data_IF_261590946701
#
_entry.id   IF_261590946701
#
_cell.length_a   1.000
_cell.length_b   1.000
_cell.length_c   1.000
_cell.angle_alpha   90.00
_cell.angle_beta   90.00
_cell.angle_gamma   90.00
#
_symmetry.space_group_name_H-M   'P 1'
#
loop_
_entity.id
_entity.type
_entity.pdbx_description
1 polymer ?
#
# COMPACT_ATOMS: atom_id res chain seq x y z
N UNK A 1 -11.27 25.02 4.01
CA UNK A 1 -11.33 23.86 4.48
C UNK A 1 -11.21 22.77 2.86
N UNK A 2 -11.14 23.04 2.24
CA UNK A 2 -10.05 22.85 0.69
C UNK A 2 -8.82 22.76 0.96
N UNK A 3 -8.04 23.81 1.24
CA UNK A 3 -6.59 23.14 1.37
C UNK A 3 -6.23 22.27 2.39
N UNK A 4 -6.91 22.30 3.48
CA UNK A 4 -6.90 21.52 4.86
C UNK A 4 -6.62 19.63 4.87
N UNK A 5 -7.75 19.58 3.67
CA UNK A 5 -8.08 18.10 2.84
C UNK A 5 -7.03 17.73 2.47
N UNK A 6 -6.79 18.67 1.38
CA UNK A 6 -5.70 18.69 0.75
C UNK A 6 -4.40 18.36 1.32
N UNK A 7 -3.76 19.30 2.34
CA UNK A 7 -2.62 19.05 3.01
C UNK A 7 -2.67 17.52 3.74
N UNK A 8 -3.76 17.48 4.41
CA UNK A 8 -3.69 15.84 5.49
C UNK A 8 -3.76 14.65 3.85
N UNK A 9 -4.33 14.92 2.84
CA UNK A 9 -4.73 13.90 1.95
C UNK A 9 -2.74 13.44 1.63
N UNK A 10 -2.09 14.73 1.33
CA UNK A 10 -0.86 14.52 0.88
C UNK A 10 -0.11 13.86 1.78
N UNK A 11 -0.01 14.60 2.91
CA UNK A 11 0.94 13.84 4.07
C UNK A 11 0.57 12.26 4.69
N UNK A 12 -0.62 11.85 3.98
CA UNK A 12 -1.07 10.49 3.83
C UNK A 12 0.04 9.41 2.82
N UNK A 13 -0.37 10.11 1.28
CA UNK A 13 0.71 9.59 0.53
C UNK A 13 2.14 9.58 0.63
N UNK A 14 2.90 10.89 1.49
CA UNK A 14 3.96 11.70 1.80
C UNK A 14 4.27 9.99 2.81
N UNK A 15 3.52 9.85 3.83
CA UNK A 15 3.62 8.51 4.60
C UNK A 15 3.61 6.86 4.17
N UNK A 16 3.28 6.86 2.69
CA UNK A 16 2.98 5.42 2.30
C UNK A 16 4.59 5.72 1.68
N UNK A 17 5.22 6.72 0.96
CA UNK A 17 6.15 6.56 0.42
C UNK A 17 7.16 6.00 1.14
N UNK A 18 7.47 6.97 2.63
CA UNK A 18 7.89 6.75 3.62
C UNK A 18 8.47 5.36 4.01
N UNK A 19 7.02 4.71 3.96
CA UNK A 19 7.26 3.17 4.46
C UNK A 19 7.68 2.50 3.38
N UNK A 20 7.54 2.97 2.31
CA UNK A 20 7.83 1.81 1.09
C UNK A 20 9.93 1.94 0.93
N UNK A 21 9.95 2.97 1.03
CA UNK A 21 11.15 3.54 1.17
C UNK A 21 12.53 2.71 2.53
N UNK A 22 11.77 2.93 3.64
CA UNK A 22 12.02 1.74 4.68
C UNK A 22 12.18 0.66 4.43
N UNK A 23 11.07 -0.02 3.68
CA UNK A 23 10.90 -1.65 3.25
C UNK A 23 11.65 -1.88 2.23
N UNK A 24 12.41 -0.90 1.46
CA UNK A 24 13.10 -1.19 0.34
C UNK A 24 14.58 -1.17 1.01
N UNK A 25 15.22 -1.46 2.03
CA UNK A 25 16.28 -1.86 2.63
C UNK A 25 16.85 -3.57 2.91
N UNK A 26 15.34 -3.56 2.86
CA UNK A 26 15.14 -5.09 3.24
C UNK A 26 15.88 -6.11 1.57
N UNK A 27 16.56 -7.23 2.20
CA UNK A 27 16.86 -7.82 0.70
C UNK A 27 16.42 -8.31 -0.10
N UNK A 28 15.23 -9.29 0.92
CA UNK A 28 13.91 -9.46 -0.27
C UNK A 28 12.62 -8.95 0.13
N UNK A 29 12.38 -8.04 -0.55
CA UNK A 29 11.02 -7.13 -0.64
C UNK A 29 9.71 -8.14 -0.67
N UNK A 30 9.39 -7.17 0.52
CA UNK A 30 7.88 -8.32 1.05
C UNK A 30 6.78 -8.55 -0.01
N UNK A 31 7.19 -7.81 -0.85
CA UNK A 31 6.07 -7.41 -2.23
C UNK A 31 6.71 -8.06 -3.51
N UNK A 32 7.84 -8.93 -3.69
CA UNK A 32 8.34 -9.70 -4.30
C UNK A 32 7.39 -11.17 -5.13
N UNK A 33 6.86 -11.28 -3.78
CA UNK A 33 6.24 -12.55 -3.96
C UNK A 33 5.19 -12.80 -3.44
N UNK A 34 4.36 -13.97 -3.67
CA UNK A 34 3.05 -14.30 -2.84
C UNK A 34 3.63 -15.31 -1.22
N UNK A 35 4.81 -15.61 -1.25
CA UNK A 35 5.14 -16.32 -0.10
C UNK A 35 5.18 -15.61 1.49
N UNK A 36 3.83 -15.03 2.02
CA UNK A 36 3.66 -14.21 3.08
C UNK A 36 2.40 -14.80 3.57
N UNK A 37 2.41 -14.32 4.89
CA UNK A 37 1.26 -15.12 5.98
C UNK A 37 -0.03 -13.89 5.79
N UNK A 38 0.49 -12.84 5.00
CA UNK A 38 -0.98 -12.05 4.45
C UNK A 38 -1.65 -12.31 2.96
N UNK A 39 -0.58 -12.95 2.70
CA UNK A 39 -1.49 -12.75 0.94
C UNK A 39 -2.48 -14.40 1.00
N UNK A 40 -3.34 -13.77 -0.26
CA UNK A 40 -4.76 -14.70 -0.33
C UNK A 40 -4.31 -15.77 -1.56
N UNK A 41 -5.30 -17.06 -1.54
CA UNK A 41 -4.93 -17.80 -2.37
C UNK A 41 -5.05 -17.25 -3.88
N UNK A 42 -5.68 -15.79 -4.45
CA UNK A 42 -5.44 -14.85 -5.22
C UNK A 42 -4.31 -14.75 -5.59
N UNK A 43 -3.14 -14.41 -4.48
CA UNK A 43 -2.23 -14.36 -4.97
C UNK A 43 -1.30 -14.81 -6.03
N UNK A 44 -0.25 -14.61 -7.37
CA UNK A 44 -0.13 -14.63 -8.55
C UNK A 44 1.46 -14.18 -8.66
N UNK A 45 2.39 -15.16 -8.36
CA UNK A 45 3.85 -14.75 -8.70
C UNK A 45 3.98 -14.28 -9.92
N UNK A 46 4.56 -13.58 -10.29
CA UNK A 46 5.28 -13.12 -11.59
C UNK A 46 5.83 -13.66 -12.72
N UNK A 47 6.37 -15.05 -11.82
CA UNK A 47 6.74 -16.74 -11.97
C UNK A 47 5.72 -17.15 -13.51
N UNK A 48 4.73 -17.07 -12.83
CA UNK A 48 3.49 -17.66 -13.67
C UNK A 48 3.09 -19.69 -13.84
N UNK A 49 3.61 -20.05 -12.20
CA UNK A 49 3.09 -21.28 -12.01
C UNK A 49 1.43 -21.21 -11.53
N UNK A 50 0.30 -20.51 -12.75
CA UNK A 50 -0.61 -21.33 -12.54
C UNK A 50 -1.27 -21.93 -13.64
N UNK A 51 -1.38 -23.08 -13.77
CA UNK A 51 -1.88 -23.75 -15.40
C UNK A 51 -2.92 -22.46 -16.00
N UNK A 52 -2.30 -22.12 -17.24
CA UNK A 52 -3.05 -21.05 -17.57
C UNK A 52 -4.33 -21.28 -18.65
N UNK A 53 -4.45 -22.42 -18.70
CA UNK A 53 -6.12 -22.90 -18.42
C UNK A 53 -7.01 -22.16 -17.39
N UNK A 54 -6.86 -22.48 -16.66
CA UNK A 54 -7.75 -22.23 -15.10
C UNK A 54 -7.35 -20.71 -15.72
N UNK A 55 -6.43 -19.63 -16.17
CA UNK A 55 -6.44 -18.22 -16.04
C UNK A 55 -7.71 -18.18 -17.32
N UNK A 56 -7.44 -18.39 -18.42
CA UNK A 56 -8.64 -18.12 -19.45
C UNK A 56 -10.12 -18.83 -18.65
N UNK A 57 -10.55 -19.93 -18.36
CA UNK A 57 -11.47 -20.35 -17.91
C UNK A 57 -11.65 -19.20 -16.90
N UNK A 58 -11.55 -18.70 -16.02
CA UNK A 58 -11.98 -17.67 -15.23
C UNK A 58 -11.86 -15.95 -15.69
N UNK A 59 -11.50 -16.09 -16.45
CA UNK A 59 -11.50 -14.95 -17.66
C UNK A 59 -13.16 -15.45 -18.28
N UNK A 60 -13.13 -16.10 -18.83
CA UNK A 60 -14.43 -16.93 -19.58
C UNK A 60 -15.77 -17.15 -19.11
N UNK A 61 -15.51 -16.98 -17.49
CA UNK A 61 -16.52 -16.50 -16.62
C UNK A 61 -17.79 -18.11 -16.89
N UNK A 62 -17.01 -18.89 -17.18
CA UNK A 62 -17.31 -20.31 -16.36
C UNK A 62 -17.33 -20.03 -14.98
N UNK A 63 -19.04 -20.94 -14.62
CA UNK A 63 -19.42 -20.83 -13.68
C UNK A 63 -19.48 -22.20 -12.76
N UNK A 64 -18.41 -23.43 -13.64
CA UNK A 64 -18.09 -24.45 -13.19
C UNK A 64 -16.66 -24.70 -12.21
N UNK A 65 -15.63 -23.20 -12.16
CA UNK A 65 -14.42 -23.32 -11.53
C UNK A 65 -14.70 -21.94 -10.40
N UNK A 66 -15.42 -22.57 -9.00
CA UNK A 66 -14.88 -21.40 -8.05
C UNK A 66 -13.66 -20.12 -8.32
N UNK A 67 -13.47 -19.40 -9.28
CA UNK A 67 -12.13 -19.12 -9.66
C UNK A 67 -11.93 -17.29 -9.35
N UNK A 68 -10.68 -17.12 -8.49
CA UNK A 68 -10.85 -15.53 -8.37
C UNK A 68 -9.58 -15.13 -9.13
N UNK A 69 -10.12 -14.37 -8.95
CA UNK A 69 -8.92 -13.53 -10.59
C UNK A 69 -7.95 -13.05 -9.71
N UNK A 70 -6.57 -13.76 -10.50
CA UNK A 70 -5.43 -13.45 -9.93
C UNK A 70 -4.98 -11.70 -9.55
N UNK A 71 -4.19 -11.76 -8.41
CA UNK A 71 -3.88 -10.48 -7.74
C UNK A 71 -2.34 -10.29 -7.67
N UNK A 72 -1.86 -9.27 -8.15
CA UNK A 72 -0.15 -9.30 -8.34
C UNK A 72 0.38 -8.95 -6.56
N UNK A 73 1.62 -9.86 -6.52
CA UNK A 73 2.03 -9.41 -5.26
C UNK A 73 2.02 -8.01 -4.52
N UNK A 74 2.42 -6.74 -4.97
CA UNK A 74 2.39 -5.71 -4.36
C UNK A 74 1.44 -5.09 -4.35
N UNK A 75 0.52 -5.37 -5.30
CA UNK A 75 -1.29 -5.21 -5.12
C UNK A 75 -1.66 -5.47 -3.65
N UNK A 76 -1.52 -6.94 -3.51
CA UNK A 76 -2.11 -7.69 -2.27
C UNK A 76 -1.12 -7.11 -0.93
N UNK A 77 0.27 -6.72 -1.25
CA UNK A 77 0.95 -6.52 -0.04
C UNK A 77 0.08 -4.56 0.33
N UNK A 78 -0.28 -4.01 -0.87
CA UNK A 78 -0.87 -2.79 -0.14
C UNK A 78 -2.11 -3.36 0.32
N UNK A 79 -3.16 -4.06 -0.11
CA UNK A 79 -4.30 -4.09 0.15
C UNK A 79 -4.07 -4.83 1.38
N UNK A 80 -3.79 -6.33 1.65
CA UNK A 80 -3.36 -6.49 2.95
C UNK A 80 -2.78 -6.45 3.96
N UNK A 81 -1.66 -5.67 3.64
CA UNK A 81 -0.40 -5.67 4.80
C UNK A 81 -0.51 -4.21 5.26
N UNK A 82 -0.43 -3.34 4.05
CA UNK A 82 -0.23 -1.95 4.66
C UNK A 82 -1.53 -1.34 4.56
N UNK A 83 -2.57 -1.60 3.89
CA UNK A 83 -3.75 -0.67 4.10
C UNK A 83 -4.44 -1.70 5.12
N UNK A 84 -4.37 -2.31 5.27
CA UNK A 84 -4.99 -3.59 6.48
C UNK A 84 -6.40 -4.03 6.17
N UNK A 85 -7.33 -3.48 4.69
CA UNK A 85 -8.69 -3.55 4.36
C UNK A 85 -9.20 -4.47 5.00
N UNK A 86 -10.14 -3.52 5.65
CA UNK A 86 -11.16 -5.16 6.58
C UNK A 86 -12.29 -5.39 5.79
N UNK A 87 -13.36 -6.45 6.01
CA UNK A 87 -14.17 -6.80 5.46
C UNK A 87 -15.68 -6.05 5.44
N UNK A 88 -15.53 -5.00 6.47
CA UNK A 88 -16.96 -4.19 6.55
C UNK A 88 -16.48 -2.84 7.23
N UNK A 89 -16.89 -2.05 6.48
CA UNK A 89 -16.97 -0.22 7.22
C UNK A 89 -17.37 -0.03 8.66
N UNK A 90 -18.32 -1.09 9.06
CA UNK A 90 -18.19 -0.85 10.66
C UNK A 90 -17.36 -1.56 11.54
N UNK A 91 -16.13 -2.03 11.29
CA UNK A 91 -15.33 -2.33 12.12
C UNK A 91 -13.80 -1.56 11.64
N UNK A 92 -13.77 -1.00 12.70
CA UNK A 92 -12.71 0.39 12.72
C UNK A 92 -11.23 -0.56 13.29
N UNK A 93 -10.57 -1.48 12.29
CA UNK A 93 -9.53 -2.19 13.02
C UNK A 93 -8.64 -1.46 13.72
N UNK A 94 -7.39 -2.23 14.87
CA UNK A 94 -6.45 -1.90 15.10
C UNK A 94 -5.70 -0.91 14.44
N UNK A 95 -5.17 0.32 14.48
CA UNK A 95 -4.31 1.35 13.98
C UNK A 95 -3.27 0.46 13.92
N UNK A 96 -2.38 0.43 12.22
CA UNK A 96 -1.35 0.04 12.40
C UNK A 96 0.16 0.66 12.50
N UNK A 97 0.29 0.70 14.03
CA UNK A 97 1.42 1.76 13.88
C UNK A 97 2.81 1.67 13.58
N UNK A 98 3.09 1.46 12.55
CA UNK A 98 4.29 1.54 11.81
C UNK A 98 4.30 2.61 10.80
N UNK A 99 2.75 2.52 10.25
CA UNK A 99 1.88 3.56 9.03
C UNK A 99 1.95 4.83 10.04
N UNK A 100 1.25 4.62 11.04
CA UNK A 100 1.17 5.79 12.21
C UNK A 100 2.21 6.60 12.28
N UNK A 101 3.63 6.15 12.82
CA UNK A 101 4.76 6.55 13.19
C UNK A 101 5.55 7.28 11.36
N UNK A 102 5.32 6.59 10.25
CA UNK A 102 5.61 6.97 9.20
C UNK A 102 5.17 8.38 8.97
N UNK A 103 3.68 8.43 9.42
CA UNK A 103 2.80 9.60 9.27
C UNK A 103 3.23 10.53 10.00
N UNK A 104 3.61 10.39 11.66
CA UNK A 104 4.18 11.13 12.00
C UNK A 104 5.67 11.66 11.98
N UNK A 105 6.27 11.14 11.08
CA UNK A 105 7.78 11.87 10.67
C UNK A 105 6.98 12.32 9.19
N UNK A 106 6.43 12.26 8.37
CA UNK A 106 6.05 13.11 6.81
C UNK A 106 5.47 14.12 7.16
N UNK A 107 4.66 14.20 8.44
CA UNK A 107 4.53 15.70 9.16
C UNK A 107 5.88 16.57 9.59
N UNK A 108 6.52 16.03 10.39
CA UNK A 108 7.94 16.44 10.71
C UNK A 108 8.38 17.20 9.54
N UNK A 109 8.94 15.80 8.95
CA UNK A 109 9.30 16.49 7.16
C UNK A 109 8.76 17.69 6.65
N UNK A 110 7.38 17.71 6.37
CA UNK A 110 6.24 18.61 6.13
C UNK A 110 6.85 20.34 6.81
N UNK A 111 6.91 19.97 8.11
CA UNK A 111 6.81 20.99 8.44
C UNK A 111 8.14 21.83 8.85
N UNK A 112 9.29 21.21 8.51
CA UNK A 112 10.50 21.52 8.47
C UNK A 112 11.26 21.92 6.89
N UNK A 113 10.61 21.61 6.41
CA UNK A 113 10.33 21.96 4.95
C UNK A 113 10.22 23.15 4.41
N UNK A 114 8.69 23.72 5.28
CA UNK A 114 8.20 24.84 5.38
C UNK A 114 8.62 25.77 6.35
N UNK A 115 9.33 25.46 7.52
CA UNK A 115 10.12 26.66 8.46
C UNK A 115 11.31 27.05 7.79
N UNK A 116 12.31 25.96 6.25
CA UNK A 116 13.12 26.42 6.13
C UNK A 116 12.39 27.14 4.96
N UNK A 117 11.87 26.82 4.34
CA UNK A 117 11.37 28.06 3.05
C UNK A 117 10.90 28.84 3.61
N UNK A 118 10.16 29.50 4.59
CA UNK A 118 10.06 30.73 5.04
C UNK A 118 10.98 31.67 5.11
N UNK A 119 12.48 31.24 6.00
CA UNK A 119 13.66 31.39 5.86
C UNK A 119 14.25 31.86 4.92
N UNK A 120 13.83 31.53 3.57
CA UNK A 120 14.72 31.45 1.94
C UNK A 120 13.67 33.05 1.41
N UNK A 121 12.70 32.96 1.91
CA UNK A 121 11.99 34.12 1.43
C UNK A 121 11.87 35.47 1.99
N UNK A 122 12.01 35.73 3.18
CA UNK A 122 12.98 36.97 3.86
C UNK A 122 14.02 37.39 3.31
N UNK A 123 14.85 36.86 2.34
CA UNK A 123 16.14 37.81 1.96
C UNK A 123 16.08 38.64 0.52
N UNK A 124 14.99 39.93 0.76
CA UNK A 124 14.37 40.52 -0.39
C UNK A 124 14.21 42.03 0.56
#
# INVERSE_FOLDING_TARGET
>A
INSFLVTIYYNVIIAWCLFYFFASFRRTLPWSGCDNWWNTPSCSNPDGSRNSTANFLCLSGNPLNNCSIPTSPPEEYFDHFVLRRSDSMEAMGSPHWPLALCLLLAWILVAICIIQGIKSSGKN
#
